data_IF_239770083011
#
_entry.id   IF_239770083011
#
_cell.length_a   1.000
_cell.length_b   1.000
_cell.length_c   1.000
_cell.angle_alpha   90.00
_cell.angle_beta   90.00
_cell.angle_gamma   90.00
#
_symmetry.space_group_name_H-M   'P 1'
#
loop_
_entity.id
_entity.type
_entity.pdbx_description
1 polymer ?
#
# COMPACT_ATOMS: atom_id res chain seq x y z
N UNK A 1 -6.73 69.96 24.08
CA UNK A 1 -6.88 68.41 24.63
C UNK A 1 -6.91 67.89 22.94
N UNK A 2 -5.08 66.96 22.59
CA UNK A 2 -4.64 66.26 21.25
C UNK A 2 -5.83 64.98 22.02
N UNK A 3 -6.59 64.64 20.94
CA UNK A 3 -7.23 63.19 21.03
C UNK A 3 -6.30 61.63 20.10
N UNK A 4 -5.53 60.95 21.37
CA UNK A 4 -4.69 60.11 20.85
C UNK A 4 -5.19 59.22 19.53
N UNK A 5 -5.50 59.76 18.10
CA UNK A 5 -5.94 58.34 17.79
C UNK A 5 -4.82 57.53 17.90
N UNK A 6 -5.65 56.49 18.23
CA UNK A 6 -5.06 55.21 18.39
C UNK A 6 -4.06 54.69 16.54
N UNK A 7 -2.68 54.64 16.97
CA UNK A 7 -1.66 54.87 15.47
C UNK A 7 -1.65 53.09 15.05
N UNK A 8 -2.16 52.22 15.80
CA UNK A 8 -2.43 51.33 15.17
C UNK A 8 -4.09 50.38 16.10
N UNK A 9 -4.74 49.72 15.55
CA UNK A 9 -6.24 48.28 15.99
C UNK A 9 -5.31 46.88 15.53
N UNK A 10 -6.66 46.25 16.37
CA UNK A 10 -6.21 45.06 15.95
C UNK A 10 -7.99 44.48 14.84
N UNK A 11 -7.80 43.74 14.17
CA UNK A 11 -9.21 43.06 13.82
C UNK A 11 -9.29 41.39 14.29
N UNK A 12 -10.24 40.63 14.30
CA UNK A 12 -10.27 39.23 14.66
C UNK A 12 -11.09 38.67 13.54
N UNK A 13 -10.76 37.34 12.92
CA UNK A 13 -11.32 36.93 11.96
C UNK A 13 -11.76 35.43 12.14
N UNK A 14 -12.88 35.21 12.93
CA UNK A 14 -13.04 34.05 12.89
C UNK A 14 -13.62 33.20 11.40
N UNK A 15 -13.27 31.92 11.50
CA UNK A 15 -13.48 31.15 10.19
C UNK A 15 -15.05 31.29 9.84
N UNK A 16 -15.87 31.35 10.94
CA UNK A 16 -17.20 29.89 11.19
C UNK A 16 -18.44 31.75 10.95
N UNK A 17 -18.10 32.88 10.29
CA UNK A 17 -19.07 33.53 10.29
C UNK A 17 -20.26 32.93 9.42
N UNK A 18 -21.21 34.30 9.58
CA UNK A 18 -22.46 33.62 8.37
C UNK A 18 -22.29 33.88 6.93
N UNK A 19 -21.31 34.02 6.56
CA UNK A 19 -20.90 34.57 5.48
C UNK A 19 -21.07 33.06 4.56
N UNK A 20 -21.79 32.44 3.98
CA UNK A 20 -22.33 31.47 3.08
C UNK A 20 -20.58 31.20 2.08
N UNK A 21 -20.90 29.83 1.95
CA UNK A 21 -19.69 29.35 1.36
C UNK A 21 -18.18 29.26 2.40
N UNK A 22 -18.01 29.90 3.61
CA UNK A 22 -17.03 29.80 4.39
C UNK A 22 -16.47 28.30 4.87
N UNK A 23 -15.51 27.85 4.47
CA UNK A 23 -14.64 26.90 5.22
C UNK A 23 -13.64 27.36 6.44
N UNK A 24 -12.63 26.20 7.23
CA UNK A 24 -11.69 26.59 7.78
C UNK A 24 -10.51 27.26 6.86
N UNK A 25 -10.28 26.92 5.87
CA UNK A 25 -9.24 27.17 4.88
C UNK A 25 -9.51 28.09 4.23
N UNK A 26 -10.33 28.99 3.88
CA UNK A 26 -11.35 29.35 3.03
C UNK A 26 -12.12 30.44 3.26
N UNK A 27 -12.40 31.71 3.76
CA UNK A 27 -12.98 32.41 4.19
C UNK A 27 -13.22 33.65 4.38
N UNK A 28 -14.81 34.34 4.08
CA UNK A 28 -14.45 35.69 4.24
C UNK A 28 -15.44 36.36 5.70
N UNK A 29 -14.53 37.53 6.32
CA UNK A 29 -15.15 38.44 7.18
C UNK A 29 -15.73 39.54 7.00
N UNK A 30 -17.47 39.77 6.83
CA UNK A 30 -18.06 41.28 6.79
C UNK A 30 -17.67 42.15 8.00
N UNK A 31 -17.55 43.09 7.73
CA UNK A 31 -16.65 44.05 8.50
C UNK A 31 -17.85 44.82 9.00
N UNK A 32 -18.12 45.12 10.63
CA UNK A 32 -19.57 45.80 11.01
C UNK A 32 -19.45 47.40 10.36
N UNK A 33 -18.41 48.13 10.62
CA UNK A 33 -18.28 49.23 9.37
C UNK A 33 -17.15 48.72 8.46
N UNK A 34 -17.44 49.79 7.56
CA UNK A 34 -16.93 49.65 5.99
C UNK A 34 -15.56 50.48 6.92
N UNK A 35 -14.27 50.48 6.79
CA UNK A 35 -12.87 51.11 7.36
C UNK A 35 -11.94 51.74 6.37
N UNK A 36 -11.82 52.86 6.56
CA UNK A 36 -11.30 54.14 5.70
C UNK A 36 -10.09 54.24 6.12
N UNK A 37 -8.68 54.21 5.09
CA UNK A 37 -7.43 54.30 5.43
C UNK A 37 -7.17 55.54 4.11
N UNK A 38 -6.20 56.68 5.27
CA UNK A 38 -6.15 58.03 4.67
C UNK A 38 -4.59 58.02 4.38
N UNK A 39 -3.44 57.66 4.95
CA UNK A 39 -1.76 57.61 5.29
C UNK A 39 -1.62 56.02 4.76
N UNK A 40 -0.58 55.55 4.81
CA UNK A 40 0.19 54.42 4.71
C UNK A 40 -0.01 53.44 5.84
N UNK A 41 -0.83 52.80 5.76
CA UNK A 41 -1.37 51.69 6.75
C UNK A 41 -0.83 50.29 6.31
N UNK A 42 0.05 49.66 7.38
CA UNK A 42 0.56 48.69 7.10
C UNK A 42 -0.61 47.37 8.04
N UNK A 43 -0.47 45.84 7.67
CA UNK A 43 -0.91 44.77 8.48
C UNK A 43 -0.42 43.70 8.40
N UNK A 44 -0.53 43.12 9.57
CA UNK A 44 0.48 41.80 9.59
C UNK A 44 -0.46 40.73 10.59
N UNK A 45 0.18 39.87 10.41
CA UNK A 45 -0.81 38.22 10.93
C UNK A 45 0.22 38.29 12.25
N UNK A 46 -1.21 38.66 13.60
CA UNK A 46 -0.42 38.65 14.82
C UNK A 46 -0.67 37.62 15.94
N UNK A 47 -1.43 36.77 15.71
CA UNK A 47 -2.20 35.83 16.15
C UNK A 47 -2.95 34.80 15.42
N UNK A 48 -2.62 33.29 15.33
CA UNK A 48 -3.61 32.61 14.56
C UNK A 48 -3.72 31.15 15.59
N UNK A 49 -5.26 31.05 15.60
CA UNK A 49 -5.46 29.77 16.23
C UNK A 49 -6.32 29.04 15.14
N UNK A 50 -5.60 27.74 14.93
CA UNK A 50 -6.57 26.88 14.33
C UNK A 50 -6.20 25.39 14.40
N UNK A 51 -7.16 24.40 13.92
CA UNK A 51 -7.31 22.99 14.45
C UNK A 51 -6.11 22.56 13.79
N UNK A 52 -5.90 21.35 14.46
CA UNK A 52 -4.65 20.27 13.89
C UNK A 52 -5.43 19.16 13.36
N UNK A 53 -6.12 19.25 12.44
CA UNK A 53 -7.57 18.14 12.07
C UNK A 53 -7.48 18.09 11.01
N UNK A 54 -6.64 17.19 10.19
CA UNK A 54 -5.92 16.47 9.01
C UNK A 54 -4.87 15.41 9.19
N UNK A 55 -5.46 14.05 8.30
CA UNK A 55 -4.35 13.25 8.44
C UNK A 55 -2.74 13.45 8.17
N UNK A 56 -1.82 12.81 8.98
CA UNK A 56 -0.56 12.53 8.41
C UNK A 56 -0.43 12.01 7.44
N UNK A 57 -1.07 10.80 7.11
CA UNK A 57 -1.17 9.97 6.17
C UNK A 57 -2.19 10.35 5.29
N UNK A 58 -2.43 10.44 3.90
CA UNK A 58 -3.65 10.80 2.97
C UNK A 58 -4.32 11.95 3.24
N UNK A 59 -3.47 13.25 3.16
CA UNK A 59 -3.71 14.48 3.30
C UNK A 59 -4.49 15.13 2.24
N UNK A 60 -3.79 14.77 1.16
CA UNK A 60 -4.32 15.66 0.18
C UNK A 60 -4.75 14.88 -1.41
N UNK A 61 -4.37 13.06 -0.96
CA UNK A 61 -4.97 12.31 -2.08
C UNK A 61 -4.89 10.94 -1.79
N UNK A 62 -5.20 9.72 -2.09
CA UNK A 62 -5.54 8.60 -1.89
C UNK A 62 -4.12 7.60 -1.74
N UNK A 63 -4.16 6.91 -0.44
CA UNK A 63 -2.77 6.08 -0.73
C UNK A 63 -2.89 4.78 -0.87
N UNK A 64 -2.43 4.26 -1.48
CA UNK A 64 -1.98 2.87 -1.89
C UNK A 64 -0.73 2.08 -1.91
N UNK A 65 -0.85 0.75 -1.98
CA UNK A 65 0.09 -0.19 -2.17
C UNK A 65 -0.05 -0.71 -3.34
N UNK A 66 0.40 -0.65 -4.16
CA UNK A 66 -0.18 -1.63 -5.62
C UNK A 66 1.07 -2.51 -5.65
N UNK A 67 0.57 -4.25 -6.09
CA UNK A 67 1.41 -5.02 -6.14
C UNK A 67 1.65 -5.44 -7.30
N UNK A 68 2.45 -5.87 -8.58
CA UNK A 68 2.37 -6.48 -9.43
C UNK A 68 2.54 -7.67 -9.36
N UNK A 69 2.30 -9.17 -9.79
CA UNK A 69 2.46 -10.13 -9.38
C UNK A 69 3.24 -10.66 -10.73
N UNK A 70 4.19 -11.73 -10.86
CA UNK A 70 5.22 -12.45 -11.51
C UNK A 70 3.94 -12.96 -12.47
N UNK A 71 2.65 -13.10 -12.70
CA UNK A 71 1.69 -13.81 -13.21
C UNK A 71 1.18 -12.38 -14.03
N UNK A 72 1.69 -11.13 -14.19
CA UNK A 72 1.15 -10.05 -14.74
C UNK A 72 -0.11 -9.55 -14.25
N UNK A 73 -0.86 -9.75 -13.23
CA UNK A 73 -1.95 -9.40 -12.47
C UNK A 73 -1.34 -8.43 -11.12
N UNK A 74 -2.39 -7.12 -11.32
CA UNK A 74 -2.06 -6.37 -10.51
C UNK A 74 -3.22 -6.07 -9.23
N UNK A 75 -2.91 -5.84 -8.11
CA UNK A 75 -3.41 -5.22 -7.37
C UNK A 75 -3.62 -4.27 -6.40
N UNK A 76 -4.31 -3.24 -6.34
CA UNK A 76 -4.25 -2.03 -5.99
C UNK A 76 -4.76 -1.82 -4.24
N UNK A 77 -4.14 -1.75 -3.21
CA UNK A 77 -4.61 -2.15 -1.85
C UNK A 77 -4.49 -0.72 -1.71
N UNK A 78 -5.84 -0.10 -1.07
CA UNK A 78 -6.07 1.34 -0.24
C UNK A 78 -5.46 1.42 0.66
N UNK A 79 -4.25 2.04 1.53
CA UNK A 79 -3.95 2.54 2.45
C UNK A 79 -5.01 3.89 3.09
N UNK A 80 -5.46 3.53 4.16
CA UNK A 80 -6.86 4.05 4.76
C UNK A 80 -5.78 5.43 5.40
N UNK A 81 -6.21 6.84 5.29
CA UNK A 81 -6.21 8.18 5.62
C UNK A 81 -5.98 7.52 7.29
N UNK A 82 -4.40 8.09 7.80
CA UNK A 82 -4.65 8.03 9.29
C UNK A 82 -3.94 9.09 9.60
N UNK A 83 -3.89 9.59 11.41
CA UNK A 83 -3.09 10.35 12.03
C UNK A 83 -1.55 8.72 12.50
N UNK A 84 -0.81 9.17 11.99
CA UNK A 84 0.63 8.57 12.40
C UNK A 84 1.61 9.51 13.21
N UNK A 85 1.77 8.66 14.56
CA UNK A 85 2.41 9.39 15.26
C UNK A 85 3.78 8.64 15.57
N UNK A 86 4.29 7.64 15.28
CA UNK A 86 5.33 6.84 15.33
C UNK A 86 5.31 5.47 14.36
N UNK A 87 6.71 5.39 14.02
CA UNK A 87 6.99 4.57 12.44
C UNK A 87 6.00 3.09 13.06
N UNK A 88 6.38 2.55 14.24
CA UNK A 88 5.51 1.41 14.67
C UNK A 88 4.07 1.18 14.50
N UNK A 89 3.17 2.77 14.93
CA UNK A 89 2.04 2.85 14.29
C UNK A 89 1.53 2.44 12.76
N UNK A 90 2.39 3.33 11.93
CA UNK A 90 2.41 3.56 10.59
C UNK A 90 2.68 1.60 9.67
N UNK A 91 3.51 0.87 10.55
CA UNK A 91 3.53 -0.53 10.40
C UNK A 91 2.30 -1.62 10.66
N UNK A 92 2.02 -1.32 11.29
CA UNK A 92 0.82 -1.71 12.06
C UNK A 92 -0.30 -1.38 10.81
N UNK A 93 -0.51 -0.02 10.89
CA UNK A 93 -1.25 0.18 9.74
C UNK A 93 -1.37 -0.20 8.19
N UNK A 94 -0.22 -0.67 7.58
CA UNK A 94 0.77 -1.30 6.56
C UNK A 94 0.33 -2.65 6.68
N UNK A 95 0.52 -3.38 7.96
CA UNK A 95 0.17 -4.80 7.72
C UNK A 95 -1.21 -5.51 7.89
N UNK A 96 -2.18 -4.23 8.13
CA UNK A 96 -3.37 -4.75 8.06
C UNK A 96 -4.13 -4.52 6.86
N UNK A 97 -3.29 -2.80 6.03
CA UNK A 97 -3.82 -2.97 4.70
C UNK A 97 -3.67 -4.34 3.90
N UNK A 98 -2.05 -4.49 3.96
CA UNK A 98 -1.72 -5.86 3.01
C UNK A 98 -2.45 -7.28 3.41
N UNK A 99 -3.06 -7.01 5.09
CA UNK A 99 -3.67 -8.27 5.15
C UNK A 99 -4.68 -8.17 4.43
N UNK A 100 -5.55 -7.67 3.34
CA UNK A 100 -6.37 -7.68 2.50
C UNK A 100 -5.25 -7.91 1.15
N UNK A 101 -5.84 -8.30 0.03
CA UNK A 101 -5.69 -8.89 -1.32
C UNK A 101 -6.62 -8.90 -1.88
N UNK A 102 -6.28 -9.48 -3.26
CA UNK A 102 -7.38 -9.63 -4.05
C UNK A 102 -8.38 -10.74 -3.66
N UNK A 103 -9.40 -11.05 -3.10
CA UNK A 103 -10.51 -12.17 -3.56
C UNK A 103 -10.69 -12.54 -4.83
N UNK A 104 -10.75 -11.67 -5.86
CA UNK A 104 -11.42 -12.07 -7.12
C UNK A 104 -10.10 -12.86 -7.72
N UNK A 105 -9.15 -12.57 -7.54
CA UNK A 105 -7.87 -13.25 -7.96
C UNK A 105 -7.85 -15.13 -6.97
N UNK A 106 -7.89 -14.90 -6.39
CA UNK A 106 -7.71 -16.00 -4.94
C UNK A 106 -8.59 -16.90 -5.58
N UNK A 107 -10.19 -16.54 -5.42
CA UNK A 107 -11.68 -17.16 -5.85
C UNK A 107 -11.46 -17.58 -7.14
N UNK A 108 -11.07 -16.92 -8.66
CA UNK A 108 -10.77 -17.20 -9.43
C UNK A 108 -9.49 -18.75 -9.53
N UNK A 109 -8.63 -18.39 -9.23
CA UNK A 109 -7.50 -19.30 -9.10
C UNK A 109 -7.70 -20.89 -8.35
N UNK A 110 -8.80 -20.51 -7.36
CA UNK A 110 -9.52 -21.84 -6.33
C UNK A 110 -10.32 -22.31 -7.15
N UNK A 111 -11.06 -21.92 -8.17
CA UNK A 111 -12.01 -22.67 -9.43
C UNK A 111 -11.21 -23.48 -9.95
N UNK A 112 -9.82 -22.66 -10.65
CA UNK A 112 -8.94 -23.41 -11.10
C UNK A 112 -8.25 -24.93 -10.54
N UNK A 113 -7.87 -24.66 -9.45
CA UNK A 113 -7.64 -25.60 -8.29
C UNK A 113 -8.69 -26.45 -8.49
N UNK A 114 -9.70 -26.25 -8.20
CA UNK A 114 -10.96 -27.47 -7.73
C UNK A 114 -10.68 -28.10 -9.01
N UNK A 115 -11.01 -27.67 -10.20
CA UNK A 115 -11.43 -28.34 -11.89
C UNK A 115 -9.64 -29.20 -11.64
N UNK A 116 -9.04 -28.61 -11.79
CA UNK A 116 -7.85 -29.51 -11.76
C UNK A 116 -7.19 -30.25 -10.55
N UNK A 117 -7.88 -30.35 -10.21
CA UNK A 117 -8.20 -31.59 -8.57
C UNK A 117 -9.02 -32.95 -8.94
N UNK A 118 -10.25 -32.48 -9.91
CA UNK A 118 -11.07 -33.15 -10.05
C UNK A 118 -10.54 -34.14 -12.01
N UNK A 119 -9.87 -33.54 -12.17
CA UNK A 119 -9.06 -34.06 -13.40
C UNK A 119 -7.69 -34.64 -13.03
N UNK A 120 -7.29 -34.15 -12.30
CA UNK A 120 -5.93 -35.37 -11.60
C UNK A 120 -6.28 -36.45 -10.77
N UNK A 121 -8.06 -36.66 -10.27
CA UNK A 121 -8.72 -38.20 -9.46
C UNK A 121 -9.03 -38.67 -10.75
N UNK A 122 -9.40 -38.05 -11.66
CA UNK A 122 -10.11 -38.64 -12.97
C UNK A 122 -8.65 -39.55 -13.48
N UNK A 123 -7.79 -38.88 -14.02
CA UNK A 123 -6.36 -39.07 -14.84
C UNK A 123 -5.40 -40.22 -13.52
N UNK A 124 -5.67 -40.25 -12.28
CA UNK A 124 -5.48 -41.14 -11.10
C UNK A 124 -6.43 -43.11 -11.41
N UNK A 125 -7.67 -42.17 -10.80
CA UNK A 125 -8.29 -43.51 -11.48
C UNK A 125 -7.94 -44.25 -12.82
N UNK A 126 -7.72 -43.57 -13.50
CA UNK A 126 -7.71 -44.50 -15.10
C UNK A 126 -6.37 -44.63 -15.12
N UNK A 127 -4.89 -44.15 -14.55
CA UNK A 127 -3.78 -44.76 -14.50
C UNK A 127 -4.09 -46.09 -13.77
N UNK A 128 -4.57 -46.34 -12.85
CA UNK A 128 -4.90 -47.23 -11.73
C UNK A 128 -5.33 -48.43 -13.00
N UNK A 129 -6.54 -48.72 -13.32
CA UNK A 129 -7.36 -49.17 -14.58
C UNK A 129 -6.60 -49.33 -15.42
N UNK A 130 -5.66 -49.13 -16.32
CA UNK A 130 -4.29 -49.58 -16.72
C UNK A 130 -3.57 -50.60 -16.83
N UNK A 131 -2.79 -50.11 -15.36
CA UNK A 131 -1.83 -50.38 -14.55
C UNK A 131 -2.13 -52.30 -14.20
N UNK A 132 -3.79 -52.11 -13.80
CA UNK A 132 -3.99 -53.22 -13.51
C UNK A 132 -5.04 -54.76 -14.87
N UNK A 133 -4.77 -53.67 -15.84
CA UNK A 133 -5.30 -54.15 -17.07
C UNK A 133 -3.70 -54.79 -17.35
N UNK A 134 -2.70 -54.15 -17.50
CA UNK A 134 -1.37 -54.75 -17.95
C UNK A 134 -0.99 -55.91 -17.15
N UNK A 135 -1.61 -55.85 -15.54
CA UNK A 135 -1.18 -56.58 -14.85
C UNK A 135 -1.70 -58.63 -15.24
N UNK A 136 -3.05 -58.34 -15.20
CA UNK A 136 -3.51 -59.17 -15.55
C UNK A 136 -3.66 -59.94 -16.97
N UNK A 137 -3.38 -59.02 -18.09
CA UNK A 137 -2.41 -59.87 -19.48
C UNK A 137 -1.45 -60.21 -19.44
N UNK A 138 -0.08 -59.90 -18.26
CA UNK A 138 0.65 -60.29 -17.99
C UNK A 138 0.70 -61.81 -17.70
N UNK A 139 -0.12 -62.08 -17.06
CA UNK A 139 -0.41 -63.22 -16.04
C UNK A 139 -1.17 -64.08 -16.84
N UNK A 140 -1.94 -64.01 -17.85
CA UNK A 140 -2.38 -64.53 -18.54
C UNK A 140 -1.38 -65.09 -19.74
N UNK A 141 -0.41 -64.72 -20.46
CA UNK A 141 0.91 -64.69 -20.76
C UNK A 141 2.13 -65.70 -20.17
N UNK A 142 1.55 -66.16 -18.95
CA UNK A 142 3.34 -67.07 -17.93
C UNK A 142 2.24 -68.45 -18.66
N UNK A 143 3.39 -68.97 -19.15
CA UNK A 143 3.55 -70.64 -19.48
C UNK A 143 2.94 -71.24 -18.28
N UNK A 144 1.99 -72.34 -18.61
CA UNK A 144 1.87 -72.89 -17.41
C UNK A 144 2.88 -74.00 -17.11
N UNK A 145 2.97 -74.42 -16.45
CA UNK A 145 4.02 -75.53 -15.70
C UNK A 145 3.44 -77.19 -16.47
N UNK A 146 4.00 -77.27 -17.17
CA UNK A 146 4.32 -78.77 -17.14
C UNK A 146 4.92 -79.67 -15.97
N UNK A 147 3.80 -80.11 -15.98
CA UNK A 147 3.89 -81.52 -14.57
C UNK A 147 4.74 -81.77 -15.25
N UNK A 148 6.19 -82.53 -15.10
CA UNK A 148 7.07 -83.42 -14.76
C UNK A 148 8.28 -83.02 -14.07
N UNK A 149 8.83 -83.79 -13.11
CA UNK A 149 9.66 -84.57 -12.54
C UNK A 149 10.40 -84.20 -11.34
N UNK A 150 9.79 -84.68 -9.91
CA UNK A 150 10.72 -84.58 -8.71
C UNK A 150 11.87 -85.89 -8.79
N UNK A 151 13.31 -85.48 -8.58
CA UNK A 151 13.83 -86.22 -8.18
C UNK A 151 16.02 -85.18 -8.29
N UNK A 152 15.91 -84.96 -6.90
CA UNK A 152 17.60 -84.51 -6.42
C UNK A 152 18.16 -83.23 -6.69
N UNK A 153 18.74 -82.79 -6.09
CA UNK A 153 19.43 -82.67 -5.15
C UNK A 153 19.28 -81.36 -3.56
N UNK A 154 19.08 -82.50 -2.31
CA UNK A 154 19.64 -81.78 -1.19
C UNK A 154 20.56 -82.08 -0.90
N UNK A 155 21.31 -80.75 -1.11
CA UNK A 155 22.63 -80.16 -0.35
C UNK A 155 23.41 -78.71 -0.70
N UNK A 156 23.00 -77.62 -0.44
CA UNK A 156 23.43 -76.12 -0.43
C UNK A 156 22.21 -75.14 0.07
N UNK A 157 22.23 -76.03 1.46
CA UNK A 157 20.73 -75.15 1.76
C UNK A 157 20.91 -73.76 2.70
N UNK A 158 21.94 -72.80 2.68
CA UNK A 158 22.27 -71.78 3.61
C UNK A 158 22.81 -70.77 2.68
N UNK A 159 23.62 -70.95 1.19
CA UNK A 159 24.08 -69.80 0.50
C UNK A 159 22.95 -69.61 -0.63
N UNK A 160 22.55 -70.76 -0.98
CA UNK A 160 21.01 -70.50 -2.08
C UNK A 160 19.65 -69.91 -1.77
N UNK A 161 19.63 -69.93 -0.29
CA UNK A 161 18.34 -69.04 0.06
C UNK A 161 18.25 -67.43 0.41
N UNK A 162 19.84 -67.37 0.53
CA UNK A 162 19.93 -65.77 0.69
C UNK A 162 20.06 -65.46 -1.16
N UNK A 163 20.15 -65.91 -1.60
CA UNK A 163 20.44 -65.96 -3.41
C UNK A 163 19.26 -66.07 -3.52
N UNK A 164 18.30 -66.66 -3.60
CA UNK A 164 17.02 -66.98 -4.18
C UNK A 164 16.25 -65.73 -3.12
N UNK A 165 16.43 -65.73 -2.00
CA UNK A 165 15.49 -64.31 -1.04
C UNK A 165 16.11 -63.02 -1.90
N UNK A 166 17.59 -62.72 -1.96
CA UNK A 166 17.90 -61.26 -2.66
C UNK A 166 17.32 -61.14 -4.38
N UNK A 167 17.00 -62.50 -4.81
CA UNK A 167 16.89 -62.65 -6.14
C UNK A 167 15.35 -62.37 -6.23
N UNK A 168 14.55 -62.82 -5.38
CA UNK A 168 12.93 -62.33 -5.53
C UNK A 168 13.08 -61.00 -4.94
N UNK A 169 13.66 -60.60 -3.84
CA UNK A 169 13.62 -59.09 -3.77
C UNK A 169 13.65 -58.12 -4.43
N UNK A 170 14.94 -58.69 -5.60
CA UNK A 170 15.01 -58.08 -6.91
C UNK A 170 13.98 -57.84 -7.67
N UNK A 171 13.50 -58.90 -8.11
CA UNK A 171 12.48 -58.92 -8.83
C UNK A 171 11.18 -58.89 -8.35
N UNK A 172 10.93 -58.30 -7.15
CA UNK A 172 9.97 -57.64 -6.91
C UNK A 172 10.21 -56.08 -6.97
N UNK A 173 10.92 -55.86 -6.39
CA UNK A 173 11.49 -53.47 -6.34
C UNK A 173 11.01 -53.89 -8.06
N UNK A 174 11.92 -54.34 -9.20
CA UNK A 174 11.74 -54.20 -10.04
C UNK A 174 10.33 -53.89 -10.82
N UNK A 175 9.88 -55.29 -10.49
CA UNK A 175 8.40 -55.06 -10.83
C UNK A 175 7.35 -53.82 -9.96
N UNK A 176 7.89 -53.59 -8.74
CA UNK A 176 7.23 -52.22 -8.48
C UNK A 176 7.85 -51.11 -9.13
N UNK A 177 9.05 -51.12 -9.84
CA UNK A 177 9.37 -49.89 -10.24
C UNK A 177 9.02 -49.82 -11.73
N UNK A 178 8.46 -51.21 -12.76
CA UNK A 178 7.98 -50.48 -13.53
C UNK A 178 6.57 -50.46 -13.44
N UNK A 179 5.71 -50.91 -12.12
CA UNK A 179 4.37 -50.62 -12.35
C UNK A 179 4.23 -49.04 -11.74
N UNK A 180 5.09 -48.05 -11.20
CA UNK A 180 4.91 -47.31 -10.69
C UNK A 180 5.57 -45.90 -12.02
N UNK A 181 6.52 -46.88 -13.00
CA UNK A 181 6.87 -46.14 -14.12
C UNK A 181 5.58 -46.29 -15.43
N UNK A 182 4.69 -47.48 -15.45
CA UNK A 182 3.90 -46.99 -15.79
C UNK A 182 2.24 -46.42 -15.80
N UNK A 183 2.07 -46.29 -14.19
CA UNK A 183 1.29 -45.74 -13.46
C UNK A 183 1.61 -43.78 -13.87
N UNK A 184 3.05 -43.58 -14.30
CA UNK A 184 3.41 -42.08 -14.07
C UNK A 184 3.45 -41.78 -15.70
N UNK A 185 3.56 -42.68 -16.79
CA UNK A 185 3.60 -42.27 -17.80
C UNK A 185 2.12 -42.06 -18.22
N UNK A 186 1.29 -43.18 -18.28
CA UNK A 186 0.01 -43.45 -18.32
C UNK A 186 -0.91 -41.88 -17.62
N UNK A 187 -0.93 -41.85 -16.41
CA UNK A 187 -1.10 -40.56 -15.48
C UNK A 187 -1.23 -39.40 -16.13
N UNK A 188 0.52 -39.09 -16.67
CA UNK A 188 0.69 -37.75 -16.79
C UNK A 188 0.30 -37.79 -18.22
N UNK A 189 0.31 -38.47 -19.58
CA UNK A 189 -0.78 -38.30 -20.89
C UNK A 189 -2.11 -38.23 -20.49
N UNK A 190 -2.91 -38.78 -19.68
CA UNK A 190 -4.21 -38.73 -19.04
C UNK A 190 -4.22 -37.67 -19.09
N UNK A 191 -3.40 -36.99 -17.88
CA UNK A 191 -3.81 -35.67 -17.35
C UNK A 191 -3.54 -34.72 -17.83
N UNK A 192 -2.43 -34.70 -19.05
CA UNK A 192 -2.19 -33.73 -20.14
C UNK A 192 -3.69 -33.49 -21.12
N UNK A 193 -3.99 -34.61 -21.69
CA UNK A 193 -5.40 -34.82 -22.48
C UNK A 193 -5.93 -34.06 -21.68
N UNK A 194 -7.02 -34.21 -20.82
CA UNK A 194 -7.86 -33.80 -19.73
C UNK A 194 -7.90 -32.63 -19.76
N UNK A 195 -6.19 -31.93 -19.05
CA UNK A 195 -6.59 -30.58 -19.10
C UNK A 195 -6.74 -29.55 -20.05
N UNK A 196 -5.64 -30.50 -21.64
CA UNK A 196 -6.19 -29.77 -23.14
C UNK A 196 -7.48 -29.62 -23.90
N UNK A 197 -8.36 -30.90 -23.33
CA UNK A 197 -9.72 -30.64 -23.29
C UNK A 197 -10.83 -30.21 -22.95
N UNK A 198 -10.68 -30.17 -21.45
CA UNK A 198 -11.69 -29.72 -20.91
C UNK A 198 -11.32 -28.22 -20.13
N UNK A 199 -10.06 -27.89 -20.30
CA UNK A 199 -9.63 -26.16 -19.87
C UNK A 199 -9.44 -25.70 -20.84
N UNK A 200 -10.17 -24.11 -20.33
CA UNK A 200 -9.57 -22.97 -21.37
C UNK A 200 -8.29 -22.53 -21.09
N UNK A 201 -8.13 -22.04 -22.55
CA UNK A 201 -6.50 -21.71 -23.00
C UNK A 201 -5.65 -20.51 -21.46
N UNK A 202 -6.61 -19.73 -21.30
CA UNK A 202 -6.65 -19.18 -20.49
C UNK A 202 -6.26 -19.85 -18.72
N UNK A 203 -6.77 -20.08 -18.66
CA UNK A 203 -6.81 -21.19 -16.88
C UNK A 203 -5.54 -22.06 -16.85
N UNK A 204 -5.26 -22.86 -18.43
CA UNK A 204 -4.25 -23.55 -18.39
C UNK A 204 -2.83 -22.98 -18.65
N UNK A 205 -2.90 -21.46 -18.83
CA UNK A 205 -1.71 -20.36 -18.96
C UNK A 205 -1.51 -20.11 -17.38
N UNK A 206 -2.77 -19.75 -16.57
CA UNK A 206 -2.41 -19.41 -15.51
C UNK A 206 -2.54 -20.54 -14.37
N UNK A 207 -2.63 -22.24 -14.81
CA UNK A 207 -2.76 -23.02 -13.70
C UNK A 207 -0.75 -23.74 -14.14
N UNK A 208 -0.02 -23.27 -15.59
CA UNK A 208 1.09 -23.73 -15.57
C UNK A 208 1.77 -22.42 -14.93
N UNK A 209 1.58 -21.21 -15.08
CA UNK A 209 2.50 -20.77 -14.12
C UNK A 209 2.34 -21.01 -12.38
N UNK A 210 1.32 -20.72 -12.13
CA UNK A 210 1.19 -21.51 -10.46
C UNK A 210 1.65 -22.72 -9.84
N UNK A 211 1.59 -23.69 -10.79
CA UNK A 211 1.67 -24.93 -10.35
C UNK A 211 3.24 -25.16 -9.81
N UNK A 212 4.37 -24.91 -10.49
CA UNK A 212 5.58 -24.99 -9.56
C UNK A 212 5.70 -24.50 -8.18
N UNK A 213 5.24 -23.53 -7.39
CA UNK A 213 5.30 -22.96 -6.33
C UNK A 213 3.75 -24.06 -5.41
N UNK A 214 2.71 -24.05 -6.24
CA UNK A 214 1.85 -24.83 -5.71
C UNK A 214 0.11 -23.87 -5.71
N UNK A 215 -0.68 -24.12 -5.96
CA UNK A 215 -1.90 -23.16 -6.52
C UNK A 215 -2.20 -22.71 -4.72
N UNK A 216 -2.59 -23.64 -4.01
CA UNK A 216 -2.70 -23.07 -2.53
C UNK A 216 -1.87 -21.71 -2.03
N UNK A 217 -0.37 -22.21 -2.10
CA UNK A 217 0.29 -21.26 -1.46
C UNK A 217 -0.24 -19.76 -2.10
N UNK A 218 -0.58 -20.12 -3.83
CA UNK A 218 -0.66 -18.51 -4.37
C UNK A 218 -2.21 -18.23 -4.33
N UNK A 219 -3.01 -18.99 -3.77
CA UNK A 219 -4.74 -18.55 -3.02
C UNK A 219 -4.55 -17.80 -2.27
N UNK A 220 -3.64 -18.16 -1.41
CA UNK A 220 -3.34 -17.44 -0.14
C UNK A 220 -2.57 -16.04 -0.20
N UNK A 221 -1.69 -16.13 -1.41
CA UNK A 221 -0.67 -15.21 -1.56
C UNK A 221 -1.64 -13.80 -2.06
N UNK A 222 -2.58 -14.15 -2.97
CA UNK A 222 -3.53 -13.11 -3.53
C UNK A 222 -4.29 -12.77 -2.66
N UNK A 223 -4.98 -13.59 -1.68
CA UNK A 223 -6.05 -13.13 -0.29
C UNK A 223 -5.29 -11.78 0.23
N UNK A 224 -3.95 -12.56 1.14
CA UNK A 224 -3.58 -11.92 2.00
C UNK A 224 -1.93 -11.50 0.97
N UNK A 225 -1.66 -10.14 0.85
CA UNK A 225 -0.48 -9.84 0.24
C UNK A 225 0.77 -9.78 0.66
N UNK A 226 0.16 -9.33 2.73
CA UNK A 226 1.15 -9.70 3.64
C UNK A 226 2.29 -10.69 3.78
N UNK A 227 1.53 -11.83 2.88
CA UNK A 227 2.52 -13.23 3.12
C UNK A 227 3.54 -13.20 1.87
N UNK A 228 3.82 -12.29 0.76
CA UNK A 228 4.23 -12.04 -0.22
C UNK A 228 5.42 -11.09 -0.35
N UNK A 229 4.77 -9.85 0.50
CA UNK A 229 5.34 -8.33 0.72
C UNK A 229 4.91 -7.83 1.74
N UNK A 230 5.95 -8.04 2.71
CA UNK A 230 6.29 -6.93 4.08
C UNK A 230 7.02 -6.04 4.61
N UNK A 231 6.41 -4.93 5.04
CA UNK A 231 6.72 -3.52 6.02
C UNK A 231 7.77 -4.13 7.38
N UNK A 232 8.79 -3.79 7.19
CA UNK A 232 9.39 -3.52 8.82
C UNK A 232 9.90 -2.45 9.08
N UNK A 233 10.44 -2.04 9.94
CA UNK A 233 10.98 -1.12 10.89
C UNK A 233 12.58 -1.54 11.56
N UNK A 234 13.20 -0.97 11.08
CA UNK A 234 14.65 -0.84 11.67
C UNK A 234 14.85 0.59 12.91
N UNK A 235 14.96 -0.09 14.06
CA UNK A 235 14.87 0.54 15.40
C UNK A 235 16.26 1.44 15.73
N UNK A 236 17.00 1.01 14.93
CA UNK A 236 18.24 1.32 14.99
C UNK A 236 19.36 1.91 14.28
N UNK A 237 18.73 2.04 12.58
CA UNK A 237 18.62 2.63 11.79
C UNK A 237 18.00 3.62 11.43
N UNK A 238 16.52 3.56 12.28
CA UNK A 238 15.57 4.56 12.00
C UNK A 238 14.84 4.72 9.96
N UNK A 239 15.28 3.20 9.97
CA UNK A 239 14.69 3.27 8.53
C UNK A 239 13.54 2.27 8.56
N UNK A 240 12.73 2.49 7.37
CA UNK A 240 11.67 0.74 7.11
C UNK A 240 12.32 0.20 6.19
N UNK A 241 11.86 -0.83 5.87
CA UNK A 241 12.21 -1.90 4.77
C UNK A 241 10.85 -2.66 3.98
N UNK A 242 11.40 -2.81 2.51
CA UNK A 242 10.34 -3.50 2.31
C UNK A 242 10.80 -4.94 1.83
N UNK A 243 10.52 -5.92 2.18
CA UNK A 243 10.60 -7.31 1.69
C UNK A 243 9.85 -8.02 0.60
N UNK A 244 9.94 -8.14 -0.76
CA UNK A 244 9.63 -8.77 -0.85
C UNK A 244 9.44 -10.38 -1.69
N UNK A 245 8.80 -11.54 -1.73
CA UNK A 245 8.97 -12.47 -2.29
C UNK A 245 9.15 -12.18 -3.56
N UNK A 246 10.64 -12.48 -4.48
CA UNK A 246 10.88 -11.92 -5.72
C UNK A 246 10.04 -13.30 -7.15
N UNK A 247 9.83 -14.48 -6.28
CA UNK A 247 8.95 -15.47 -6.82
C UNK A 247 7.29 -15.53 -7.01
N UNK A 248 7.11 -14.35 -6.42
CA UNK A 248 5.35 -14.39 -6.53
C UNK A 248 5.63 -12.81 -7.11
N UNK A 249 6.00 -11.72 -6.67
CA UNK A 249 5.95 -10.22 -6.90
C UNK A 249 7.29 -10.40 -7.93
N UNK A 250 7.02 -9.37 -8.85
CA UNK A 250 7.17 -8.58 -9.82
C UNK A 250 7.62 -7.47 -9.34
N UNK A 251 6.88 -6.11 -8.95
CA UNK A 251 7.08 -5.12 -8.47
C UNK A 251 5.92 -4.76 -7.25
N UNK A 252 6.32 -3.49 -6.64
CA UNK A 252 5.80 -2.97 -5.49
C UNK A 252 5.55 -1.66 -6.05
N UNK A 253 4.78 -1.15 -6.24
CA UNK A 253 4.43 0.65 -6.02
C UNK A 253 3.56 1.42 -5.08
N UNK A 254 4.29 2.22 -4.70
CA UNK A 254 3.77 3.40 -3.63
C UNK A 254 3.57 4.59 -4.21
N UNK A 255 1.99 4.90 -3.55
CA UNK A 255 1.65 6.91 -3.98
C UNK A 255 2.59 7.07 -3.35
N UNK A 256 2.59 8.49 -4.07
CA UNK A 256 3.56 9.23 -3.77
C UNK A 256 4.19 9.74 -2.31
N UNK A 257 3.53 10.30 -1.74
CA UNK A 257 2.97 10.45 -0.51
C UNK A 257 3.59 9.52 0.82
N UNK A 258 2.60 8.25 0.31
CA UNK A 258 3.61 7.05 1.26
C UNK A 258 4.71 6.73 1.16
N UNK A 259 5.38 6.58 -0.23
CA UNK A 259 7.00 6.33 -0.44
C UNK A 259 7.78 7.80 0.40
N UNK A 260 7.13 8.73 0.37
CA UNK A 260 7.86 9.99 0.96
C UNK A 260 8.24 9.42 2.71
N UNK A 261 6.83 9.59 3.38
CA UNK A 261 6.50 9.40 4.61
C UNK A 261 7.26 8.00 5.10
N UNK A 262 7.18 6.72 4.39
CA UNK A 262 8.26 5.98 4.96
C UNK A 262 10.00 6.08 4.47
N UNK A 263 10.38 6.78 3.30
CA UNK A 263 11.60 7.66 3.73
C UNK A 263 12.11 6.76 2.40
N UNK A 264 11.44 6.52 1.26
CA UNK A 264 11.88 5.71 -0.07
C UNK A 264 12.33 7.02 -1.23
N UNK A 265 12.91 6.82 -1.75
CA UNK A 265 13.34 7.87 -2.81
C UNK A 265 12.89 7.36 -4.25
N UNK A 266 12.14 6.06 -4.16
CA UNK A 266 11.37 5.42 -5.67
C UNK A 266 9.94 5.35 -4.82
N UNK A 267 8.93 5.22 -6.13
CA UNK A 267 7.81 4.57 -5.72
C UNK A 267 8.16 3.34 -6.15
N UNK A 268 8.75 2.97 -6.73
CA UNK A 268 9.13 1.37 -7.48
C UNK A 268 9.95 0.86 -6.90
N UNK A 269 9.80 -0.76 -6.37
CA UNK A 269 9.96 -0.99 -5.41
C UNK A 269 9.82 -2.70 -6.15
N UNK A 270 11.63 -3.27 -6.55
CA UNK A 270 11.42 -4.60 -7.63
C UNK A 270 12.61 -5.57 -6.79
N UNK A 271 13.50 -5.16 -5.76
CA UNK A 271 14.57 -6.09 -5.30
C UNK A 271 13.59 -6.06 -4.20
N UNK A 272 14.29 -8.27 -3.55
CA UNK A 272 13.75 -8.71 -2.66
C UNK A 272 13.77 -8.22 -1.33
N UNK A 273 14.84 -7.43 -1.11
CA UNK A 273 15.11 -6.44 0.08
C UNK A 273 15.12 -4.99 -0.46
N UNK A 274 14.16 -4.17 -0.12
CA UNK A 274 14.52 -2.59 -0.85
C UNK A 274 14.24 -1.93 0.73
N UNK A 275 15.33 -1.01 1.00
CA UNK A 275 15.71 0.15 2.36
C UNK A 275 15.25 1.05 1.99
N UNK A 276 14.93 2.25 2.53
CA UNK A 276 14.06 3.37 3.10
C UNK A 276 15.92 4.09 3.37
N UNK A 277 15.56 4.78 2.11
CA UNK A 277 17.32 6.31 2.33
C UNK A 277 17.46 7.16 3.54
N UNK A 278 15.72 7.45 3.47
CA UNK A 278 15.54 8.68 4.53
C UNK A 278 14.96 8.12 5.54
N UNK A 279 15.20 8.89 7.01
CA UNK A 279 14.61 8.50 8.40
C UNK A 279 13.02 8.60 7.77
N UNK A 280 11.90 8.49 7.73
CA UNK A 280 10.23 8.24 7.60
C UNK A 280 9.59 9.79 8.60
N UNK A 281 9.12 10.27 7.43
CA UNK A 281 8.57 11.40 7.94
C UNK A 281 7.10 11.51 8.27
N UNK A 282 6.84 11.00 10.11
CA UNK A 282 5.68 11.09 10.49
C UNK A 282 4.20 12.47 10.68
N UNK A 283 5.09 13.38 10.01
CA UNK A 283 4.53 15.03 9.79
C UNK A 283 3.92 14.53 8.30
N UNK A 284 3.83 14.06 7.59
CA UNK A 284 3.00 13.32 6.11
C UNK A 284 3.60 14.59 5.00
N UNK A 285 4.81 14.98 5.76
CA UNK A 285 5.26 15.74 4.09
C UNK A 285 4.48 17.88 4.55
N UNK A 286 3.53 17.35 5.15
CA UNK A 286 2.80 18.92 5.48
C UNK A 286 3.53 19.71 7.03
N UNK A 287 4.88 20.67 6.85
CA UNK A 287 5.20 20.94 8.08
C UNK A 287 5.15 22.32 8.52
N UNK A 288 4.56 23.16 7.37
CA UNK A 288 4.27 24.11 7.08
C UNK A 288 2.74 24.62 6.11
N UNK A 289 1.94 25.69 6.71
CA UNK A 289 1.06 26.25 5.38
C UNK A 289 1.38 28.10 5.44
N UNK A 290 0.74 28.62 4.12
CA UNK A 290 0.64 29.67 3.81
C UNK A 290 -0.68 30.69 4.27
N UNK A 291 -0.56 31.78 4.58
CA UNK A 291 -1.87 32.35 4.96
C UNK A 291 -1.85 33.28 3.99
N UNK A 292 -2.75 33.38 3.05
CA UNK A 292 -3.06 34.33 2.27
C UNK A 292 -3.85 35.09 2.47
N UNK A 293 -3.70 36.58 1.93
CA UNK A 293 -5.24 37.75 2.28
C UNK A 293 -5.20 38.21 1.06
N UNK A 294 -5.50 37.38 -0.03
CA UNK A 294 -5.90 38.44 -1.46
C UNK A 294 -6.70 39.65 -1.14
N UNK A 295 -6.55 40.42 -2.12
CA UNK A 295 -6.97 41.99 -2.28
C UNK A 295 -6.43 42.66 -1.07
N UNK A 296 -5.98 42.66 0.24
CA UNK A 296 -5.36 43.30 1.37
C UNK A 296 -4.37 43.79 1.15
N UNK A 297 -2.73 43.17 0.95
CA UNK A 297 -2.25 43.61 0.76
C UNK A 297 -1.70 43.37 -0.79
N UNK A 298 -0.27 43.92 -1.23
CA UNK A 298 0.63 43.47 -2.22
C UNK A 298 1.30 42.23 -2.15
N UNK A 299 1.24 41.60 -3.61
CA UNK A 299 1.95 40.12 -3.42
C UNK A 299 2.97 40.10 -3.45
N UNK A 300 3.72 39.23 -2.67
CA UNK A 300 5.55 39.11 -2.29
C UNK A 300 5.98 37.74 -3.17
N UNK A 301 7.29 37.69 -3.44
CA UNK A 301 7.68 36.59 -4.17
C UNK A 301 7.96 35.69 -2.92
N UNK A 302 7.45 34.52 -2.99
CA UNK A 302 7.91 33.15 -2.56
C UNK A 302 8.31 32.29 -3.46
N UNK A 303 9.41 31.71 -3.47
CA UNK A 303 10.00 30.60 -4.62
C UNK A 303 9.96 31.34 -5.88
N UNK A 304 9.18 30.91 -6.75
CA UNK A 304 9.16 31.38 -8.31
C UNK A 304 7.40 31.71 -8.91
N UNK A 305 7.04 31.81 -7.64
CA UNK A 305 5.66 32.83 -7.34
C UNK A 305 5.54 34.05 -6.99
N UNK A 306 4.56 34.82 -7.31
CA UNK A 306 4.02 36.08 -6.74
C UNK A 306 3.33 36.03 -5.85
N UNK A 307 2.33 35.97 -4.88
CA UNK A 307 1.20 35.82 -4.20
C UNK A 307 1.20 36.76 -2.97
N UNK A 308 -0.20 36.91 -2.26
CA UNK A 308 -0.37 37.75 -1.49
C UNK A 308 -0.33 37.13 -0.11
N UNK A 309 0.87 36.39 0.32
CA UNK A 309 1.36 35.71 1.38
C UNK A 309 1.13 36.85 2.59
N UNK A 310 0.17 36.73 3.67
CA UNK A 310 0.91 37.37 4.74
C UNK A 310 2.00 37.15 5.84
N UNK A 311 2.09 35.69 5.88
CA UNK A 311 2.97 34.90 6.60
C UNK A 311 3.07 33.49 6.39
N UNK A 312 4.18 32.49 6.28
CA UNK A 312 4.25 30.86 6.90
C UNK A 312 4.57 30.88 7.86
N UNK A 313 3.17 30.03 8.60
CA UNK A 313 3.06 29.40 9.91
C UNK A 313 3.93 28.03 9.82
N UNK A 314 4.47 27.66 10.49
CA UNK A 314 5.13 26.25 10.60
C UNK A 314 4.57 25.50 11.98
N UNK A 315 3.82 24.08 11.24
CA UNK A 315 3.13 23.36 12.14
C UNK A 315 3.77 23.27 13.83
N UNK A 316 4.10 23.66 14.59
CA UNK A 316 4.37 23.09 15.91
C UNK A 316 3.83 21.82 16.54
N UNK A 317 2.34 21.66 16.27
CA UNK A 317 1.77 20.99 16.97
C UNK A 317 2.28 19.40 16.74
N UNK A 318 2.47 18.35 18.46
CA UNK A 318 2.78 17.23 17.98
C UNK A 318 1.28 16.38 18.24
N UNK A 319 0.31 16.71 18.44
CA UNK A 319 -0.53 16.08 18.82
C UNK A 319 -2.01 16.56 17.36
N UNK A 320 -2.33 15.30 16.84
CA UNK A 320 -3.77 15.54 16.42
C UNK A 320 -4.80 16.32 16.95
N UNK A 321 -5.84 16.67 16.45
CA UNK A 321 -6.95 17.19 17.42
C UNK A 321 -6.65 18.52 17.93
N UNK A 322 -5.59 18.87 18.12
CA UNK A 322 -5.38 20.11 19.22
C UNK A 322 -5.71 20.90 18.25
N UNK A 323 -6.08 22.31 19.26
CA UNK A 323 -6.17 23.67 18.64
C UNK A 323 -4.83 24.30 18.82
N UNK A 324 -4.40 24.84 18.12
CA UNK A 324 -3.02 25.25 18.11
C UNK A 324 -3.27 26.69 17.87
N UNK A 325 -2.50 27.72 18.86
CA UNK A 325 -2.23 29.19 18.99
C UNK A 325 -0.99 29.22 18.76
N UNK A 326 -0.91 30.40 17.90
CA UNK A 326 0.92 30.84 17.30
C UNK A 326 0.61 32.09 18.00
N UNK A 327 1.03 32.99 18.65
CA UNK A 327 1.22 33.88 18.73
C UNK A 327 2.71 35.18 18.30
N UNK A 328 2.85 35.67 17.61
CA UNK A 328 3.76 36.34 16.85
C UNK A 328 4.29 37.66 17.93
N UNK A 329 5.33 38.11 18.40
CA UNK A 329 6.22 38.36 18.87
C UNK A 329 6.65 39.81 17.86
N UNK A 330 7.03 39.09 17.15
CA UNK A 330 7.82 40.03 16.02
C UNK A 330 6.52 39.67 14.93
N UNK A 331 5.50 40.73 14.45
CA UNK A 331 4.58 40.70 13.40
C UNK A 331 5.55 41.05 11.99
N UNK A 332 5.22 40.16 10.77
CA UNK A 332 5.59 40.73 9.67
C UNK A 332 4.56 41.91 8.71
N UNK A 333 5.02 42.68 8.69
CA UNK A 333 3.75 43.73 7.99
C UNK A 333 4.12 43.91 6.44
N UNK A 334 2.55 44.03 5.94
CA UNK A 334 2.70 44.54 4.31
C UNK A 334 1.86 45.47 4.38
N UNK A 335 2.21 46.16 3.22
CA UNK A 335 1.35 47.37 2.51
C UNK A 335 -0.04 47.31 2.30
N UNK A 336 -1.04 47.66 2.91
CA UNK A 336 -2.80 47.65 2.14
C UNK A 336 -2.99 48.55 1.18
N UNK A 337 -2.91 47.76 0.07
CA UNK A 337 -3.22 48.11 -0.69
C UNK A 337 -4.91 48.65 -1.82
N UNK A 338 -5.74 48.54 -0.39
CA UNK A 338 -7.15 49.24 -0.39
C UNK A 338 -7.08 50.11 0.46
N UNK A 339 -7.81 51.29 -0.05
CA UNK A 339 -8.15 52.65 1.21
C UNK A 339 -9.48 52.17 1.77
N UNK A 340 -10.04 51.11 1.48
CA UNK A 340 -11.56 51.31 1.66
C UNK A 340 -11.85 49.14 1.96
N UNK A 341 -11.85 48.74 2.92
CA UNK A 341 -12.29 47.53 3.55
C UNK A 341 -13.54 46.93 4.20
N UNK A 342 -14.37 46.25 3.30
CA UNK A 342 -15.76 46.33 3.92
C UNK A 342 -16.04 44.52 4.58
N UNK A 343 -14.91 43.67 3.42
CA UNK A 343 -14.68 42.28 3.69
C UNK A 343 -13.39 41.62 3.75
N UNK A 344 -12.92 40.79 4.75
CA UNK A 344 -11.69 40.50 4.49
C UNK A 344 -11.75 39.26 3.97
N UNK A 345 -10.85 38.53 2.84
CA UNK A 345 -11.27 37.63 2.47
C UNK A 345 -9.40 36.69 2.91
N UNK A 346 -9.24 35.39 3.34
CA UNK A 346 -8.30 34.40 3.80
C UNK A 346 -8.27 33.39 3.23
N UNK A 347 -7.14 32.73 2.85
CA UNK A 347 -7.30 31.47 1.99
C UNK A 347 -5.64 31.07 3.02
N UNK A 348 -5.96 29.41 3.36
CA UNK A 348 -5.02 29.11 4.11
C UNK A 348 -4.18 27.78 2.94
N UNK A 349 -3.17 27.71 2.93
CA UNK A 349 -2.77 26.48 1.70
C UNK A 349 -1.70 26.04 1.79
N UNK A 350 -1.52 24.40 1.60
CA UNK A 350 -0.32 24.00 1.48
C UNK A 350 0.98 24.56 0.97
N UNK A 351 2.12 24.16 1.06
CA UNK A 351 3.03 24.70 0.55
C UNK A 351 3.13 23.89 -1.26
N UNK A 352 2.46 23.08 -1.92
CA UNK A 352 1.70 22.72 -2.88
C UNK A 352 1.16 24.16 -3.97
N UNK A 353 0.52 25.04 -2.49
CA UNK A 353 -0.71 25.46 -3.59
C UNK A 353 -1.66 25.01 -2.82
N UNK A 354 -2.23 23.88 -2.74
CA UNK A 354 -3.53 23.52 -2.09
C UNK A 354 -4.01 23.92 -0.84
N UNK A 355 -5.36 24.55 -1.21
CA UNK A 355 -6.26 24.56 0.01
C UNK A 355 -5.48 23.34 1.49
N UNK A 356 -5.60 23.95 2.85
CA UNK A 356 -5.13 23.17 4.01
C UNK A 356 -6.16 22.12 4.20
N UNK A 357 -6.35 20.74 4.22
CA UNK A 357 -7.70 19.91 3.90
C UNK A 357 -8.30 19.61 5.82
N UNK A 358 -8.16 21.08 6.25
CA UNK A 358 -9.05 21.00 7.47
C UNK A 358 -10.55 19.86 7.80
N UNK A 359 -10.40 18.94 8.47
CA UNK A 359 -11.48 18.06 8.28
C UNK A 359 -12.56 18.11 9.25
N UNK A 360 -12.52 19.06 10.50
CA UNK A 360 -13.07 19.46 11.46
C UNK A 360 -12.54 20.92 12.11
N UNK A 361 -12.98 22.19 13.48
CA UNK A 361 -12.74 22.90 13.79
C UNK A 361 -12.68 24.52 13.41
N UNK A 362 -12.33 25.28 13.92
CA UNK A 362 -12.44 26.35 13.30
C UNK A 362 -11.27 27.38 13.88
N UNK A 363 -11.28 27.89 12.55
CA UNK A 363 -9.75 28.75 12.59
C UNK A 363 -9.93 30.29 13.17
N UNK A 364 -9.50 31.02 13.71
CA UNK A 364 -9.55 32.46 14.21
C UNK A 364 -8.18 33.18 14.27
N UNK A 365 -7.57 34.21 13.26
CA UNK A 365 -6.79 35.25 12.83
C UNK A 365 -7.10 36.42 13.32
N UNK A 366 -6.38 37.50 14.08
CA UNK A 366 -5.67 38.33 14.52
C UNK A 366 -5.13 38.68 13.72
N UNK A 367 -5.55 39.91 12.99
CA UNK A 367 -4.83 41.25 12.28
C UNK A 367 -3.96 41.95 13.41
N UNK A 368 -3.18 42.61 12.69
CA UNK A 368 -2.84 43.73 13.40
C UNK A 368 -2.16 44.97 12.58
N UNK A 369 -3.59 45.98 12.13
CA UNK A 369 -3.46 46.95 11.56
C UNK A 369 -2.50 48.45 12.14
N UNK A 370 -1.28 49.05 11.36
CA UNK A 370 -0.99 49.90 12.02
C UNK A 370 -0.39 50.87 11.06
N UNK A 371 -0.42 52.14 11.30
CA UNK A 371 -0.01 53.65 10.32
C UNK A 371 1.98 53.10 10.38
N UNK A 372 2.05 53.37 9.49
CA UNK A 372 3.86 53.39 8.59
C UNK A 372 4.37 54.86 9.49
N UNK A 373 4.78 55.11 10.21
CA UNK A 373 5.18 56.39 10.29
C UNK A 373 6.32 57.15 9.46
N UNK A 374 5.76 58.09 8.81
CA UNK A 374 6.26 58.90 7.91
C UNK A 374 8.01 59.09 8.26
N UNK A 375 8.89 58.46 7.40
CA UNK A 375 10.47 58.79 7.68
C UNK A 375 10.76 60.40 6.70
#
# INVERSE_FOLDING_TARGET
MTTSSSSSFYIVLPSNTQVEGNRTNSFRVRLPRKLQFGSQWSVGLAVLLYPHSWPSLGTTEEQFVRVEWQTGEQVRIPVPASNVRNPTQLLNSLHHALGEGSEELASRLRQIQLSYHQLTGEAETSAKKEVERLLSLEQQQQPQPRNQTKRIEEEKQQQQQKSDEMSNQQQSEQQEEWKRTQFNAHYRRTLDTLVAERMEEAERNLLNKHLPLGLELWVQSYRKARLSCRFSFDVEQQRFRLQIDPVRIKQVELSEQLAYILGFHTRHLSAPMSVARYQPDMKGGVSSFYVYAPGLIEPVIIGDVCVPVLRMVCIRSAQPDDMVEEAYTAVQYHQLITKEIAEIFIEIRTPTGALMPFQYGTCTLTLHFRKTPYF
#
